data_IF_227315343304
#
_entry.id   IF_227315343304
#
_cell.length_a   1.000
_cell.length_b   1.000
_cell.length_c   1.000
_cell.angle_alpha   90.00
_cell.angle_beta   90.00
_cell.angle_gamma   90.00
#
_symmetry.space_group_name_H-M   'P 1'
#
loop_
_entity.id
_entity.type
_entity.pdbx_description
1 polymer ?
#
# COMPACT_ATOMS: atom_id res chain seq x y z
N UNK A 1 21.47 2.59 34.89
CA UNK A 1 20.60 2.73 34.08
C UNK A 1 18.94 2.66 34.30
N UNK A 2 18.03 3.74 34.85
CA UNK A 2 17.13 3.39 35.72
C UNK A 2 15.86 2.67 34.60
N UNK A 3 15.11 2.47 35.50
CA UNK A 3 13.79 1.15 34.84
C UNK A 3 13.05 2.92 34.60
N UNK A 4 12.43 3.71 34.84
CA UNK A 4 11.90 4.58 34.67
C UNK A 4 12.24 5.25 33.08
N UNK A 5 13.39 4.79 32.36
CA UNK A 5 13.62 5.67 31.50
C UNK A 5 13.46 4.45 30.14
N UNK A 6 13.53 3.15 30.59
CA UNK A 6 13.62 2.02 29.85
C UNK A 6 11.60 2.01 29.57
N UNK A 7 10.97 2.38 30.73
CA UNK A 7 9.57 2.61 30.33
C UNK A 7 9.11 4.10 29.38
N UNK A 8 9.64 4.60 29.56
CA UNK A 8 9.31 5.68 28.35
C UNK A 8 9.78 5.59 26.89
N UNK A 9 10.86 4.99 26.44
CA UNK A 9 11.26 4.95 25.54
C UNK A 9 10.51 3.84 24.83
N UNK A 10 9.75 2.11 25.38
CA UNK A 10 9.38 1.60 25.50
C UNK A 10 7.40 1.56 25.40
N UNK A 11 7.54 2.48 26.29
CA UNK A 11 5.78 2.76 26.50
C UNK A 11 5.53 3.52 25.86
N UNK A 12 6.36 4.16 25.16
CA UNK A 12 5.60 5.78 24.34
C UNK A 12 5.14 4.68 22.98
N UNK A 13 6.13 3.92 22.17
CA UNK A 13 5.50 3.29 21.14
C UNK A 13 4.52 2.65 21.31
N UNK A 14 4.43 1.36 22.58
CA UNK A 14 3.08 0.61 22.34
C UNK A 14 2.04 1.66 22.50
N UNK A 15 2.06 3.37 23.41
CA UNK A 15 0.76 4.12 23.33
C UNK A 15 0.28 4.35 21.90
N UNK A 16 1.93 4.68 21.03
CA UNK A 16 1.31 4.98 19.74
C UNK A 16 0.41 3.82 18.91
N UNK A 17 0.90 2.87 19.32
CA UNK A 17 0.18 1.98 18.79
C UNK A 17 -0.83 1.34 19.04
N UNK A 18 -1.82 1.76 20.29
CA UNK A 18 -2.54 1.54 20.76
C UNK A 18 -3.98 2.48 20.59
N UNK A 19 -2.56 3.95 20.05
CA UNK A 19 -3.82 4.89 19.80
C UNK A 19 -3.95 4.71 18.52
N UNK A 20 -3.23 4.42 17.25
CA UNK A 20 -3.16 3.92 16.23
C UNK A 20 -4.64 2.56 16.22
N UNK A 21 -4.54 1.84 16.72
CA UNK A 21 -5.60 0.71 16.82
C UNK A 21 -6.71 1.44 17.08
N UNK A 22 -6.61 2.32 18.21
CA UNK A 22 -7.64 2.77 18.48
C UNK A 22 -8.57 3.58 17.28
N UNK A 23 -7.36 4.48 17.21
CA UNK A 23 -8.01 5.15 15.69
C UNK A 23 -8.71 4.26 14.32
N UNK A 24 -8.14 3.22 13.92
CA UNK A 24 -9.22 2.57 13.53
C UNK A 24 -9.96 1.99 13.72
N UNK A 25 -9.80 1.44 14.71
CA UNK A 25 -11.05 0.97 15.29
C UNK A 25 -12.41 2.07 15.52
N UNK A 26 -11.60 3.31 15.63
CA UNK A 26 -13.13 4.27 15.65
C UNK A 26 -13.32 4.85 14.30
N UNK A 27 -12.92 4.85 13.60
CA UNK A 27 -13.31 4.71 11.94
C UNK A 27 -13.70 3.31 11.46
N UNK A 28 -13.82 2.25 12.10
CA UNK A 28 -14.50 1.47 11.76
C UNK A 28 -15.99 1.35 12.17
N UNK A 29 -16.50 1.88 13.88
CA UNK A 29 -17.07 1.95 14.49
C UNK A 29 -18.26 3.33 13.90
N UNK A 30 -17.25 4.39 13.33
CA UNK A 30 -17.82 5.44 12.98
C UNK A 30 -18.57 5.01 11.44
N UNK A 31 -18.44 4.18 10.53
CA UNK A 31 -19.22 3.68 9.50
C UNK A 31 -20.31 3.24 9.48
N UNK A 32 -21.13 3.21 10.82
CA UNK A 32 -21.87 2.88 11.28
C UNK A 32 -23.20 3.49 10.88
N UNK A 33 -23.14 4.70 10.49
CA UNK A 33 -24.11 5.77 10.44
C UNK A 33 -23.89 6.29 8.92
N UNK A 34 -24.91 5.56 7.62
CA UNK A 34 -25.27 5.86 6.45
C UNK A 34 -26.33 5.15 5.95
N UNK A 35 -27.80 5.78 5.79
CA UNK A 35 -28.51 4.58 5.62
C UNK A 35 -28.90 3.48 4.44
N UNK A 36 -29.37 2.74 4.71
CA UNK A 36 -30.36 2.00 3.90
C UNK A 36 -30.11 1.37 2.13
N UNK A 37 -29.70 0.31 2.74
CA UNK A 37 -29.59 -1.08 1.84
C UNK A 37 -28.64 -1.99 2.03
N UNK A 38 -29.41 -2.57 2.83
CA UNK A 38 -28.40 -4.41 3.49
C UNK A 38 -27.25 -5.03 2.53
N UNK A 39 -26.53 -3.94 1.79
CA UNK A 39 -25.79 -4.63 0.89
C UNK A 39 -24.10 -5.58 1.89
N UNK A 40 -23.97 -6.24 1.80
CA UNK A 40 -22.80 -7.31 2.42
C UNK A 40 -21.37 -6.30 1.93
N UNK A 41 -21.03 -5.35 2.74
CA UNK A 41 -19.63 -4.41 2.78
C UNK A 41 -18.37 -4.94 2.60
N UNK A 42 -18.45 -6.15 3.49
CA UNK A 42 -17.29 -6.78 3.81
C UNK A 42 -17.41 -8.17 3.10
N UNK A 43 -15.90 -8.39 2.36
CA UNK A 43 -15.87 -9.71 1.49
C UNK A 43 -14.67 -10.99 2.39
N UNK A 44 -14.50 -10.70 3.86
CA UNK A 44 -13.90 -11.21 4.16
C UNK A 44 -12.88 -10.70 5.21
N UNK A 45 -12.25 -11.43 6.49
CA UNK A 45 -11.38 -11.05 7.78
C UNK A 45 -10.38 -11.55 7.58
N UNK A 46 -9.12 -11.52 8.26
CA UNK A 46 -7.75 -11.75 7.85
C UNK A 46 -7.20 -11.41 9.01
N UNK A 47 -6.96 -12.02 10.21
CA UNK A 47 -6.35 -12.05 11.45
C UNK A 47 -6.81 -10.78 11.85
N UNK A 48 -7.75 -10.39 12.11
CA UNK A 48 -8.25 -9.20 12.57
C UNK A 48 -8.72 -8.40 11.81
N UNK A 49 -8.43 -8.14 10.36
CA UNK A 49 -8.49 -6.97 9.49
C UNK A 49 -9.06 -7.11 8.69
N UNK A 50 -10.51 -6.45 8.34
CA UNK A 50 -11.51 -6.35 7.84
C UNK A 50 -11.64 -5.91 6.07
N UNK A 51 -11.33 -6.81 5.09
CA UNK A 51 -10.97 -6.85 3.71
C UNK A 51 -12.71 -5.92 2.89
N UNK A 52 -12.49 -4.54 3.06
CA UNK A 52 -13.76 -4.02 2.25
C UNK A 52 -14.07 -4.64 0.67
N UNK A 53 -14.98 -5.14 0.72
CA UNK A 53 -15.55 -5.32 -0.98
C UNK A 53 -15.06 -4.30 -2.09
N UNK A 54 -15.27 -3.17 -1.82
CA UNK A 54 -14.85 -1.66 -2.42
C UNK A 54 -13.49 -2.04 -3.19
N UNK A 55 -13.33 -1.79 -2.02
CA UNK A 55 -11.59 -2.02 -2.47
C UNK A 55 -10.89 -3.14 -2.70
N UNK A 56 -11.39 -4.04 -2.66
CA UNK A 56 -11.36 -5.56 -3.11
C UNK A 56 -11.59 -5.39 -4.48
N UNK A 57 -12.57 -5.19 -4.64
CA UNK A 57 -12.91 -5.30 -6.62
C UNK A 57 -12.45 -3.87 -7.02
N UNK A 58 -11.89 -3.29 -6.57
CA UNK A 58 -11.03 -2.09 -7.14
C UNK A 58 -9.53 -2.41 -7.27
N UNK A 59 -8.91 -3.15 -6.66
CA UNK A 59 -7.42 -3.97 -7.08
C UNK A 59 -7.95 -5.02 -7.72
N UNK A 60 -8.87 -5.99 -8.03
CA UNK A 60 -9.24 -6.52 -8.69
C UNK A 60 -9.76 -6.01 -10.20
N UNK A 61 -10.29 -5.27 -10.68
CA UNK A 61 -10.68 -4.65 -11.72
C UNK A 61 -9.12 -3.89 -12.00
N UNK A 62 -8.49 -3.28 -11.34
CA UNK A 62 -7.05 -2.71 -11.51
C UNK A 62 -5.81 -3.71 -12.21
N UNK A 63 -5.66 -4.95 -11.51
CA UNK A 63 -5.45 -6.33 -11.90
C UNK A 63 -5.77 -6.80 -13.29
N UNK A 64 -6.83 -6.83 -13.35
CA UNK A 64 -7.73 -7.34 -14.76
C UNK A 64 -7.20 -6.25 -16.30
N UNK A 65 -7.26 -4.71 -15.57
CA UNK A 65 -6.27 -3.90 -16.79
C UNK A 65 -5.08 -4.19 -16.93
N UNK A 66 -4.12 -4.07 -15.83
CA UNK A 66 -2.92 -4.56 -16.08
C UNK A 66 -2.61 -5.70 -17.20
N UNK A 67 -3.29 -6.89 -17.06
CA UNK A 67 -3.21 -8.17 -17.69
C UNK A 67 -3.54 -8.04 -18.61
N UNK A 68 -4.87 -7.44 -19.08
CA UNK A 68 -5.45 -7.19 -20.39
C UNK A 68 -5.62 -8.49 -21.31
N UNK A 69 -5.11 -8.84 -21.79
CA UNK A 69 -5.93 -10.35 -23.06
C UNK A 69 -4.87 -10.98 -22.31
N UNK A 70 -4.04 -11.55 -22.03
CA UNK A 70 -3.51 -12.24 -20.46
C UNK A 70 -3.87 -12.40 -19.43
N UNK A 71 -4.78 -11.86 -19.19
CA UNK A 71 -5.64 -12.00 -18.25
C UNK A 71 -6.43 -13.65 -17.49
N UNK A 72 -5.80 -14.16 -16.81
CA UNK A 72 -6.46 -15.32 -16.76
C UNK A 72 -8.50 -15.34 -16.79
N UNK A 73 -8.34 -16.66 -16.50
CA UNK A 73 -10.12 -16.52 -15.62
C UNK A 73 -10.59 -15.39 -14.91
N UNK A 74 -11.54 -14.68 -14.86
CA UNK A 74 -12.00 -13.73 -13.44
C UNK A 74 -11.73 -14.28 -12.26
N UNK A 75 -11.96 -15.97 -12.32
CA UNK A 75 -12.08 -16.62 -10.97
C UNK A 75 -10.55 -16.55 -10.70
N UNK A 76 -9.69 -16.68 -11.32
CA UNK A 76 -8.22 -17.01 -11.56
C UNK A 76 -7.48 -15.78 -10.98
N UNK A 77 -7.73 -14.22 -11.64
CA UNK A 77 -7.65 -13.20 -10.90
C UNK A 77 -7.82 -13.15 -9.64
N UNK A 78 -9.50 -13.22 -9.42
CA UNK A 78 -9.89 -13.12 -7.60
C UNK A 78 -9.09 -13.54 -6.73
N UNK A 79 -8.53 -15.21 -7.07
CA UNK A 79 -7.77 -16.20 -6.06
C UNK A 79 -6.74 -15.40 -5.95
N UNK A 80 -5.99 -14.88 -6.93
CA UNK A 80 -4.50 -14.21 -6.89
C UNK A 80 -4.70 -12.79 -5.96
N UNK A 81 -5.68 -11.89 -6.79
CA UNK A 81 -5.92 -10.79 -5.70
C UNK A 81 -6.27 -11.28 -4.27
N UNK A 82 -6.92 -11.71 -3.95
CA UNK A 82 -7.07 -12.86 -2.55
C UNK A 82 -5.89 -13.07 -2.04
N UNK A 83 -5.18 -13.65 -2.68
CA UNK A 83 -4.07 -14.55 -1.87
C UNK A 83 -2.94 -13.52 -1.62
N UNK A 84 -2.27 -12.06 -2.68
CA UNK A 84 -1.90 -11.31 -2.26
C UNK A 84 -2.36 -10.39 -1.29
N UNK A 85 -3.64 -10.50 -1.09
CA UNK A 85 -4.01 -9.47 -0.02
C UNK A 85 -3.94 -10.08 1.49
N UNK A 86 -4.06 -11.04 1.32
CA UNK A 86 -3.74 -12.34 2.36
C UNK A 86 -2.05 -11.96 2.96
N UNK A 87 -1.47 -12.29 2.23
CA UNK A 87 -0.11 -12.09 2.20
C UNK A 87 0.46 -10.60 2.56
N UNK A 88 -0.41 -9.89 2.20
CA UNK A 88 0.14 -8.18 2.56
C UNK A 88 -0.41 -8.17 4.06
N UNK A 89 -1.78 -8.33 4.58
CA UNK A 89 -1.87 -8.68 5.50
C UNK A 89 -1.25 -9.22 6.99
N UNK A 90 -0.70 -10.37 6.69
CA UNK A 90 -0.04 -11.36 7.64
C UNK A 90 1.12 -10.73 7.36
N UNK A 91 1.89 -10.00 6.57
CA UNK A 91 3.06 -9.47 6.73
C UNK A 91 3.19 -8.22 7.10
N UNK A 92 2.75 -7.41 6.87
CA UNK A 92 2.34 -5.87 7.82
C UNK A 92 2.18 -6.64 8.71
N UNK A 93 1.22 -7.18 9.77
CA UNK A 93 1.03 -7.64 10.96
C UNK A 93 2.43 -8.33 11.61
N UNK A 94 2.99 -8.84 10.78
CA UNK A 94 4.76 -9.48 11.55
C UNK A 94 5.55 -8.06 11.45
N UNK A 95 5.73 -7.38 10.40
CA UNK A 95 6.44 -6.10 9.98
C UNK A 95 6.38 -5.01 11.36
N UNK A 96 4.79 -4.64 11.70
CA UNK A 96 4.48 -4.11 12.90
C UNK A 96 4.97 -4.22 13.99
N UNK A 97 4.27 -5.78 14.30
CA UNK A 97 5.33 -6.53 15.47
C UNK A 97 6.55 -6.22 15.47
N UNK A 98 7.64 -6.43 14.49
CA UNK A 98 8.99 -6.66 14.56
C UNK A 98 9.51 -4.94 14.67
N UNK A 99 8.44 -3.54 14.64
CA UNK A 99 8.73 -2.36 14.46
C UNK A 99 9.44 -2.05 13.00
N UNK A 100 9.13 -2.76 11.72
CA UNK A 100 10.04 -2.72 10.91
C UNK A 100 8.93 -1.67 10.09
N UNK A 101 9.35 -0.49 9.28
CA UNK A 101 9.09 0.81 8.54
C UNK A 101 9.52 1.18 7.74
N UNK A 102 9.22 1.52 6.66
CA UNK A 102 10.13 2.00 5.49
C UNK A 102 9.68 3.35 5.36
N UNK A 103 10.98 4.39 5.59
CA UNK A 103 10.59 5.44 5.97
C UNK A 103 10.21 6.30 4.39
N UNK A 104 9.70 7.26 4.49
CA UNK A 104 9.90 7.97 2.89
C UNK A 104 10.96 8.56 2.39
N UNK A 105 12.40 8.66 2.70
CA UNK A 105 13.99 8.53 2.57
C UNK A 105 13.66 7.70 1.58
N UNK A 106 13.95 6.35 2.54
CA UNK A 106 14.22 4.91 1.96
C UNK A 106 13.42 4.69 0.76
N UNK A 107 12.34 4.90 0.75
CA UNK A 107 11.16 4.92 -0.65
C UNK A 107 11.67 5.82 -1.50
N UNK A 108 11.98 6.97 -1.28
CA UNK A 108 12.46 7.93 -2.34
C UNK A 108 13.64 7.25 -3.04
N UNK A 109 14.83 6.77 -1.69
CA UNK A 109 15.70 6.26 -2.21
C UNK A 109 15.80 5.06 -3.22
N UNK A 110 14.98 4.31 -2.95
CA UNK A 110 14.39 3.06 -3.74
C UNK A 110 13.35 3.65 -5.33
N UNK A 111 12.84 4.32 -5.53
CA UNK A 111 12.37 4.84 -6.35
C UNK A 111 12.90 5.36 -7.03
N UNK A 112 13.80 6.59 -6.89
CA UNK A 112 14.59 7.22 -7.72
C UNK A 112 16.34 6.29 -7.85
N UNK A 113 16.73 5.25 -7.37
CA UNK A 113 18.02 4.84 -7.66
C UNK A 113 18.14 3.97 -9.00
N UNK A 114 19.51 4.72 -9.65
CA UNK A 114 19.90 4.64 -10.60
C UNK A 114 19.79 2.85 -11.25
N UNK A 115 20.09 2.13 -10.50
CA UNK A 115 20.22 0.70 -10.75
C UNK A 115 19.01 -0.38 -10.33
N UNK A 116 18.18 0.20 -9.75
CA UNK A 116 17.10 -0.79 -8.73
C UNK A 116 15.48 -0.30 -9.43
N UNK A 117 15.07 1.29 -9.17
CA UNK A 117 14.54 1.70 -9.73
C UNK A 117 13.65 0.81 -10.27
N UNK A 118 12.16 0.94 -9.87
CA UNK A 118 11.24 -0.13 -10.90
C UNK A 118 10.99 1.19 -12.26
N UNK A 119 11.03 2.38 -11.51
CA UNK A 119 10.76 3.27 -12.83
C UNK A 119 11.46 3.33 -14.33
N UNK A 120 12.45 2.20 -14.07
CA UNK A 120 13.33 2.49 -15.06
C UNK A 120 12.59 2.10 -16.37
N UNK A 121 11.92 1.16 -16.33
CA UNK A 121 10.80 0.62 -16.81
C UNK A 121 10.45 1.66 -17.92
N UNK A 122 9.61 2.75 -17.40
CA UNK A 122 8.90 3.39 -18.32
C UNK A 122 9.36 4.76 -18.55
N UNK A 123 10.55 5.24 -18.11
CA UNK A 123 11.21 6.36 -17.20
C UNK A 123 12.87 6.08 -18.39
N UNK A 124 13.12 5.33 -18.48
CA UNK A 124 14.56 5.16 -19.50
C UNK A 124 14.30 5.61 -20.92
N UNK A 125 15.58 5.98 -21.47
CA UNK A 125 15.59 6.38 -22.83
C UNK A 125 15.65 5.11 -23.76
N UNK A 126 14.92 4.73 -24.81
CA UNK A 126 14.48 3.77 -25.35
C UNK A 126 15.86 3.31 -26.13
N UNK A 127 17.08 4.65 -26.55
CA UNK A 127 18.13 4.18 -27.31
C UNK A 127 19.62 3.97 -26.42
N UNK A 128 19.72 4.90 -25.51
CA UNK A 128 20.45 4.69 -24.06
C UNK A 128 20.28 3.70 -23.27
N UNK A 129 18.97 3.36 -23.06
CA UNK A 129 18.46 2.83 -21.97
C UNK A 129 19.09 3.46 -20.33
N UNK A 130 19.64 4.39 -20.70
CA UNK A 130 19.77 5.49 -19.20
C UNK A 130 18.65 5.84 -18.58
N UNK A 131 18.61 5.70 -17.21
CA UNK A 131 17.42 6.13 -16.21
C UNK A 131 17.23 7.39 -16.03
N UNK A 132 15.90 8.05 -16.99
CA UNK A 132 16.19 9.61 -16.49
C UNK A 132 15.50 9.81 -15.20
N UNK A 133 16.13 9.66 -14.67
CA UNK A 133 15.98 10.02 -12.83
C UNK A 133 15.26 11.84 -12.89
N UNK A 134 15.34 12.51 -13.73
CA UNK A 134 14.84 14.00 -12.98
C UNK A 134 13.56 13.62 -13.67
N UNK A 135 13.38 13.30 -14.63
CA UNK A 135 12.32 13.23 -15.78
C UNK A 135 10.99 12.69 -15.11
N UNK A 136 11.89 10.98 -14.21
CA UNK A 136 10.61 10.72 -13.11
C UNK A 136 10.15 11.53 -11.95
N UNK A 137 11.17 12.07 -11.21
CA UNK A 137 11.21 12.61 -10.34
C UNK A 137 9.78 14.30 -10.68
N UNK A 138 10.54 14.56 -11.68
CA UNK A 138 9.46 15.76 -12.55
C UNK A 138 8.12 15.43 -12.57
N UNK A 139 7.62 14.01 -13.05
CA UNK A 139 6.25 13.40 -13.42
C UNK A 139 5.87 12.76 -11.71
N UNK A 140 6.09 12.25 -11.18
CA UNK A 140 5.84 12.08 -9.72
C UNK A 140 5.99 13.72 -8.91
N UNK A 141 6.25 15.31 -9.34
CA UNK A 141 6.09 15.99 -8.36
C UNK A 141 4.83 16.69 -9.25
N UNK A 142 4.98 16.04 -10.50
CA UNK A 142 3.34 17.23 -11.42
C UNK A 142 1.98 16.12 -10.70
N UNK A 143 1.76 14.94 -10.57
CA UNK A 143 1.22 14.11 -9.87
C UNK A 143 0.89 14.53 -8.46
N UNK A 144 1.81 15.08 -7.74
CA UNK A 144 1.72 15.17 -6.34
C UNK A 144 0.71 16.54 -6.14
N UNK A 145 1.60 17.44 -7.28
CA UNK A 145 0.34 18.57 -6.82
C UNK A 145 -1.01 18.65 -8.53
N UNK A 146 -1.14 17.31 -8.58
CA UNK A 146 -2.30 17.01 -9.38
C UNK A 146 -3.26 16.82 -8.33
N UNK A 147 -4.64 17.47 -8.69
CA UNK A 147 -5.71 17.24 -7.85
C UNK A 147 -6.61 15.99 -8.20
N UNK A 148 -6.12 15.56 -9.34
CA UNK A 148 -6.83 14.12 -9.57
C UNK A 148 -6.70 12.92 -8.76
N UNK A 149 -7.53 12.64 -8.20
CA UNK A 149 -7.57 11.01 -7.04
C UNK A 149 -7.11 9.88 -7.87
N UNK A 150 -7.54 9.46 -8.94
CA UNK A 150 -7.64 9.12 -9.81
C UNK A 150 -6.27 8.41 -10.16
N UNK A 151 -4.99 9.30 -10.82
CA UNK A 151 -4.12 9.16 -11.16
C UNK A 151 -2.81 9.06 -9.99
N UNK A 152 -3.33 9.91 -8.67
CA UNK A 152 -2.82 9.21 -7.10
C UNK A 152 -2.94 7.95 -7.04
N UNK A 153 -3.76 7.24 -6.85
CA UNK A 153 -3.78 6.27 -6.69
C UNK A 153 -3.87 4.86 -7.70
N UNK A 154 -3.55 5.43 -9.10
CA UNK A 154 -2.73 4.31 -9.64
C UNK A 154 -1.49 4.12 -9.74
N UNK A 155 -0.51 5.16 -9.12
CA UNK A 155 0.46 5.43 -8.91
C UNK A 155 0.58 4.86 -7.50
N UNK A 156 0.16 5.28 -6.46
CA UNK A 156 0.14 4.19 -5.15
C UNK A 156 0.36 2.97 -5.16
N UNK A 157 -0.52 2.14 -6.53
CA UNK A 157 -1.10 0.90 -6.75
C UNK A 157 -0.20 0.44 -7.10
N UNK A 158 0.90 1.14 -8.80
CA UNK A 158 1.64 0.40 -9.43
C UNK A 158 2.99 0.53 -8.81
N UNK A 159 3.47 1.63 -7.95
CA UNK A 159 4.84 1.72 -8.10
C UNK A 159 4.89 2.01 -6.51
N UNK A 160 4.33 2.87 -5.05
CA UNK A 160 4.36 2.80 -4.12
C UNK A 160 3.97 1.76 -3.51
N UNK A 161 2.88 0.85 -3.35
CA UNK A 161 2.93 -0.45 -2.49
C UNK A 161 3.56 -0.99 -2.94
N UNK A 162 3.68 -1.79 -3.92
CA UNK A 162 4.93 -2.89 -4.54
C UNK A 162 6.09 -2.56 -3.89
N UNK A 163 6.65 -1.29 -4.14
CA UNK A 163 7.83 -1.03 -3.87
C UNK A 163 8.03 -1.32 -1.84
N UNK A 164 6.83 -0.63 -1.40
CA UNK A 164 7.12 -0.74 -0.15
C UNK A 164 7.06 -2.49 0.31
N UNK A 165 6.56 -3.11 -0.22
CA UNK A 165 6.22 -4.84 -0.07
C UNK A 165 7.87 -5.48 -0.69
N UNK A 166 8.22 -4.60 -1.16
CA UNK A 166 9.50 -5.47 -1.44
C UNK A 166 11.05 -4.73 -0.76
N UNK A 167 10.59 -3.94 -0.03
CA UNK A 167 11.53 -3.24 0.64
C UNK A 167 11.65 -3.98 2.34
N UNK A 168 10.72 -4.44 2.38
CA UNK A 168 10.67 -4.91 4.01
C UNK A 168 10.42 -7.05 4.02
#
# INVERSE_FOLDING_TARGET
MSVIQKIRDKGGWIMITLIALALIAFVLQDRGVAGQGGGITTIGKVNGVVIDKTAFENKLSFTEKMYGQQAGTREQLISGVWSQEVDKIISQQEYDKLGLTVTGKELTDVLFDGNTSPLKREFSDPKTGEFKVAEAKNAFAQIKKSKNAEQVEMINQAYIEPTIQQSL
#
